data_IF_556533896103
#
_entry.id   IF_556533896103
#
_cell.length_a   1.000
_cell.length_b   1.000
_cell.length_c   1.000
_cell.angle_alpha   90.00
_cell.angle_beta   90.00
_cell.angle_gamma   90.00
#
_symmetry.space_group_name_H-M   'P 1'
#
loop_
_entity.id
_entity.type
_entity.pdbx_description
1 polymer ?
#
# COMPACT_ATOMS: atom_id res chain seq x y z
N UNK A 1 -13.72 -4.61 20.18
CA UNK A 1 -13.68 -3.45 19.06
C UNK A 1 -13.26 -3.79 18.23
N UNK A 2 -13.39 -3.66 17.11
CA UNK A 2 -13.34 -3.60 15.97
C UNK A 2 -12.88 -2.54 15.17
N UNK A 3 -11.79 -1.65 15.50
CA UNK A 3 -10.91 -1.00 14.60
C UNK A 3 -10.93 -0.95 13.39
N UNK A 4 -11.59 -0.22 12.45
CA UNK A 4 -11.68 -0.20 11.24
C UNK A 4 -10.06 -0.49 10.64
N UNK A 5 -9.34 -1.74 9.88
CA UNK A 5 -7.80 -1.58 10.48
C UNK A 5 -7.44 -0.96 9.08
N UNK A 6 -8.77 -0.59 7.82
CA UNK A 6 -8.06 1.16 7.27
C UNK A 6 -7.77 2.36 7.53
N UNK A 7 -9.09 2.42 8.74
CA UNK A 7 -8.77 3.64 9.43
C UNK A 7 -7.03 3.81 10.08
N UNK A 8 -6.93 2.41 11.01
CA UNK A 8 -5.79 2.71 11.28
C UNK A 8 -4.63 3.21 10.69
N UNK A 9 -4.74 2.22 9.62
CA UNK A 9 -3.60 2.32 8.67
C UNK A 9 -3.39 3.50 7.91
N UNK A 10 -4.47 4.58 7.20
CA UNK A 10 -4.10 5.61 6.97
C UNK A 10 -4.09 7.11 8.11
N UNK A 11 -4.51 6.58 9.26
CA UNK A 11 -3.87 7.84 10.11
C UNK A 11 -1.95 7.22 10.39
N UNK A 12 -1.79 5.99 10.53
CA UNK A 12 -0.20 5.64 10.69
C UNK A 12 0.38 6.07 9.73
N UNK A 13 0.10 6.15 8.02
CA UNK A 13 0.52 6.54 7.06
C UNK A 13 0.62 7.96 6.78
N UNK A 14 -0.35 8.96 7.27
CA UNK A 14 -0.44 10.13 7.76
C UNK A 14 0.74 10.43 8.19
N UNK A 15 0.78 9.91 9.83
CA UNK A 15 2.12 10.18 10.22
C UNK A 15 3.41 10.37 9.80
N UNK A 16 3.88 8.82 9.36
CA UNK A 16 4.70 8.60 8.00
C UNK A 16 5.19 9.95 7.34
N UNK A 17 4.50 10.35 6.48
CA UNK A 17 4.28 11.38 5.71
C UNK A 17 4.78 12.79 6.68
N UNK A 18 4.09 12.86 7.71
CA UNK A 18 4.60 14.32 8.41
C UNK A 18 5.89 14.09 9.17
N UNK A 19 6.17 13.21 9.57
CA UNK A 19 7.70 12.63 10.04
C UNK A 19 8.66 12.68 8.96
N UNK A 20 8.27 12.30 7.76
CA UNK A 20 8.99 12.71 6.35
C UNK A 20 9.17 13.91 6.08
N UNK A 21 8.21 14.73 5.81
CA UNK A 21 8.64 16.19 6.08
C UNK A 21 9.12 16.64 6.64
N UNK A 22 9.37 16.48 7.67
CA UNK A 22 10.56 17.37 8.95
C UNK A 22 12.34 16.73 8.63
N UNK A 23 12.02 15.70 7.71
CA UNK A 23 13.46 15.06 7.82
C UNK A 23 14.46 15.48 6.53
N UNK A 24 13.47 16.05 5.37
CA UNK A 24 13.79 16.59 3.89
C UNK A 24 14.53 17.08 4.00
N UNK A 25 15.99 17.29 3.48
CA UNK A 25 17.13 18.37 3.16
C UNK A 25 16.59 19.03 1.61
N UNK A 26 15.46 20.37 1.55
CA UNK A 26 15.15 21.26 0.42
C UNK A 26 13.78 20.47 -0.34
N UNK A 27 12.93 21.83 0.01
CA UNK A 27 12.77 22.49 -1.47
C UNK A 27 11.58 23.32 -0.57
N UNK A 28 11.92 24.68 -0.84
CA UNK A 28 10.79 26.01 0.46
C UNK A 28 10.04 26.26 -1.31
N UNK A 29 10.13 25.67 -2.45
CA UNK A 29 8.94 26.40 -3.46
C UNK A 29 8.20 25.28 -4.18
N UNK A 30 6.84 26.19 -4.25
CA UNK A 30 6.15 25.45 -5.10
C UNK A 30 4.66 24.69 -4.15
N UNK A 31 3.71 25.41 -3.69
CA UNK A 31 2.51 25.06 -3.35
C UNK A 31 1.82 24.08 -3.68
N UNK A 32 2.19 22.69 -3.81
CA UNK A 32 1.77 21.13 -3.34
C UNK A 32 2.83 20.60 -2.06
N UNK A 33 1.86 20.47 -1.14
CA UNK A 33 2.77 19.56 -0.27
C UNK A 33 2.00 18.53 -0.66
N UNK A 34 2.87 17.74 -2.02
CA UNK A 34 2.69 16.40 -2.76
C UNK A 34 3.67 15.46 -1.38
N UNK A 35 2.75 15.11 -0.08
CA UNK A 35 3.59 14.31 0.60
C UNK A 35 4.02 12.93 0.06
N UNK A 36 5.29 12.87 -0.52
CA UNK A 36 5.75 11.72 -0.91
C UNK A 36 5.63 9.93 -0.35
N UNK A 37 5.33 9.09 -0.85
CA UNK A 37 4.90 7.87 0.04
C UNK A 37 5.87 7.62 0.89
N UNK A 38 6.01 7.34 1.65
CA UNK A 38 6.78 6.86 3.10
C UNK A 38 7.55 5.33 2.48
N UNK A 39 9.30 5.93 3.00
CA UNK A 39 10.21 4.91 2.32
C UNK A 39 9.84 3.45 3.36
N UNK A 40 10.06 2.37 2.43
CA UNK A 40 10.14 1.31 3.26
C UNK A 40 10.67 1.43 4.74
N UNK A 41 11.45 1.86 4.94
CA UNK A 41 12.66 1.54 6.10
C UNK A 41 12.18 3.09 7.11
N UNK A 42 10.79 3.58 6.42
CA UNK A 42 9.93 4.39 7.95
C UNK A 42 9.24 3.25 8.29
N UNK A 43 8.42 2.44 8.15
CA UNK A 43 7.28 1.23 8.30
C UNK A 43 7.85 0.36 9.46
N UNK A 44 7.60 1.07 11.35
CA UNK A 44 8.05 0.17 12.03
C UNK A 44 7.18 -0.68 12.40
N UNK A 45 7.57 -2.41 12.17
CA UNK A 45 6.91 -3.32 12.46
C UNK A 45 6.18 -3.68 13.40
N UNK A 46 6.73 -2.56 14.94
CA UNK A 46 6.29 -2.92 16.00
C UNK A 46 4.82 -2.28 15.91
N UNK A 47 4.82 -1.21 15.42
CA UNK A 47 3.44 0.06 14.93
C UNK A 47 2.66 -1.15 14.40
N UNK A 48 2.91 -1.65 13.40
CA UNK A 48 2.09 -2.14 12.46
C UNK A 48 1.88 -4.10 13.17
N UNK A 49 1.96 -4.54 14.32
CA UNK A 49 1.69 -5.42 14.20
C UNK A 49 0.43 -6.56 14.42
N UNK A 50 -0.68 -5.22 14.56
CA UNK A 50 -1.71 -5.98 14.42
C UNK A 50 -2.86 -5.96 13.38
N UNK A 51 -1.75 -4.95 12.63
CA UNK A 51 -2.19 -5.23 10.93
C UNK A 51 -1.29 -6.11 9.96
N UNK A 52 -0.12 -6.56 10.28
CA UNK A 52 0.63 -7.29 9.84
C UNK A 52 0.38 -8.67 9.42
N UNK A 53 -0.62 -9.23 10.09
CA UNK A 53 -1.72 -10.39 9.50
C UNK A 53 -2.52 -9.94 8.34
N UNK A 54 -2.88 -8.62 8.01
CA UNK A 54 -3.33 -8.12 6.51
C UNK A 54 -2.83 -7.58 6.08
N UNK A 55 -1.57 -7.13 5.95
CA UNK A 55 -1.16 -6.17 5.16
C UNK A 55 -0.11 -7.42 3.53
N UNK A 56 0.17 -6.94 2.93
CA UNK A 56 0.57 -7.44 1.78
C UNK A 56 1.71 -6.28 1.01
N UNK A 57 2.81 -7.10 0.16
CA UNK A 57 3.51 -6.36 -0.58
C UNK A 57 3.30 -6.75 -2.04
N UNK A 58 3.14 -6.28 -3.04
CA UNK A 58 3.46 -6.23 -4.32
C UNK A 58 4.03 -5.34 -5.01
N UNK A 59 4.69 -6.42 -6.10
CA UNK A 59 5.76 -5.97 -7.20
C UNK A 59 5.53 -4.91 -7.84
N UNK A 60 6.26 -3.49 -7.73
CA UNK A 60 5.75 -2.38 -8.82
C UNK A 60 6.18 -3.00 -10.22
N UNK A 61 7.74 -3.73 -10.07
CA UNK A 61 8.13 -3.99 -11.19
C UNK A 61 7.82 -5.27 -11.82
N UNK A 62 7.06 -5.27 -13.67
CA UNK A 62 6.47 -6.21 -14.03
C UNK A 62 5.14 -5.81 -14.84
N UNK A 63 4.09 -6.39 -15.22
CA UNK A 63 2.93 -6.03 -15.68
C UNK A 63 1.90 -6.34 -14.86
N UNK A 64 2.34 -7.22 -13.88
CA UNK A 64 1.06 -8.71 -13.50
C UNK A 64 1.06 -7.61 -11.50
N UNK A 65 1.45 -7.28 -10.67
CA UNK A 65 1.88 -6.42 -9.97
C UNK A 65 1.66 -7.95 -8.75
N UNK A 66 2.35 -8.74 -9.02
CA UNK A 66 3.16 -9.82 -8.84
C UNK A 66 3.17 -9.97 -7.22
N UNK A 67 2.31 -10.79 -5.95
CA UNK A 67 2.63 -10.43 -4.62
C UNK A 67 3.99 -11.11 -4.28
N UNK A 68 4.42 -10.42 -3.61
CA UNK A 68 5.97 -10.44 -3.14
C UNK A 68 5.92 -10.81 -1.24
N UNK A 69 5.12 -10.46 -0.69
CA UNK A 69 4.76 -10.86 0.80
C UNK A 69 3.38 -10.89 0.90
N UNK A 70 2.71 -11.63 1.84
CA UNK A 70 1.40 -11.80 2.30
C UNK A 70 1.46 -12.34 3.72
N UNK A 71 0.60 -11.51 4.58
CA UNK A 71 0.78 -11.63 5.79
C UNK A 71 -0.36 -13.11 5.88
N UNK A 72 -0.36 -13.63 7.49
CA UNK A 72 -1.52 -14.87 7.59
C UNK A 72 -2.90 -14.66 7.10
N UNK A 73 -3.10 -13.75 7.91
CA UNK A 73 -4.80 -13.34 7.57
C UNK A 73 -5.45 -13.40 5.81
N UNK A 74 -4.75 -13.28 5.03
CA UNK A 74 -3.87 -12.99 3.57
C UNK A 74 -4.48 -14.98 3.12
N UNK A 75 -3.58 -15.12 3.01
CA UNK A 75 -3.20 -16.75 3.41
C UNK A 75 -4.58 -17.89 3.94
N UNK A 76 -4.57 -17.55 5.06
CA UNK A 76 -6.22 -18.10 5.90
C UNK A 76 -7.32 -17.92 4.44
N UNK A 77 -8.03 -16.79 4.49
CA UNK A 77 -8.91 -16.17 3.45
C UNK A 77 -8.55 -17.22 2.23
N UNK A 78 -7.71 -17.01 1.72
CA UNK A 78 -7.29 -17.77 0.14
C UNK A 78 -7.46 -19.36 0.30
N UNK A 79 -6.79 -19.65 1.77
CA UNK A 79 -6.58 -20.97 1.57
C UNK A 79 -5.66 -21.60 0.79
N UNK A 80 -4.73 -20.37 0.26
CA UNK A 80 -3.59 -20.92 -0.49
C UNK A 80 -2.55 -19.76 -0.13
N UNK A 81 -0.91 -19.86 -0.06
CA UNK A 81 0.04 -18.68 -0.37
C UNK A 81 -0.13 -18.17 -2.15
N UNK A 82 -0.57 -16.46 -1.43
CA UNK A 82 -0.29 -15.82 -3.16
C UNK A 82 1.14 -15.34 -3.49
N UNK A 83 2.33 -16.10 -3.21
CA UNK A 83 3.32 -15.74 -3.43
C UNK A 83 3.57 -15.91 -4.94
N UNK A 84 3.70 -14.88 -5.67
CA UNK A 84 4.21 -14.45 -7.43
C UNK A 84 3.09 -14.83 -7.77
N UNK A 85 1.96 -14.86 -7.58
CA UNK A 85 0.46 -14.73 -8.49
C UNK A 85 0.01 -13.15 -8.42
N UNK A 86 -0.65 -12.92 -9.38
CA UNK A 86 -1.01 -11.59 -10.08
C UNK A 86 -2.05 -10.92 -9.08
N UNK A 87 -1.54 -10.11 -8.52
CA UNK A 87 -2.09 -9.53 -7.49
C UNK A 87 -3.84 -8.51 -8.10
N UNK A 88 -3.92 -8.97 -9.88
CA UNK A 88 -4.84 -8.30 -10.51
C UNK A 88 -6.05 -9.71 -10.39
N UNK A 89 -5.68 -10.85 -10.10
CA UNK A 89 -6.54 -12.08 -10.38
C UNK A 89 -7.69 -11.88 -9.39
N UNK A 90 -7.19 -11.14 -8.15
CA UNK A 90 -7.78 -11.04 -6.50
C UNK A 90 -9.39 -10.07 -7.18
N UNK A 91 -9.22 -9.68 -8.89
CA UNK A 91 -10.88 -9.05 -9.17
C UNK A 91 -11.25 -9.33 -10.22
N UNK A 92 -12.44 -9.33 -10.63
CA UNK A 92 -13.11 -10.14 -11.78
C UNK A 92 -12.38 -8.87 -13.17
N UNK A 93 -12.23 -9.86 -14.09
CA UNK A 93 -11.53 -9.49 -15.13
C UNK A 93 -11.97 -8.25 -15.47
N UNK A 94 -13.32 -7.98 -15.77
CA UNK A 94 -14.06 -6.86 -15.85
C UNK A 94 -12.96 -5.38 -15.64
N UNK A 95 -12.42 -5.30 -14.57
CA UNK A 95 -11.84 -4.30 -13.63
C UNK A 95 -10.18 -4.39 -13.57
N UNK A 96 -9.99 -5.21 -14.22
CA UNK A 96 -8.32 -5.88 -14.87
C UNK A 96 -7.18 -4.35 -15.00
N UNK A 97 -8.00 -4.37 -16.29
CA UNK A 97 -7.44 -3.01 -16.88
C UNK A 97 -7.61 -1.56 -15.90
N UNK A 98 -9.00 -1.15 -15.12
CA UNK A 98 -8.78 0.07 -14.42
C UNK A 98 -8.25 -0.48 -13.18
N UNK A 99 -7.73 -1.06 -12.85
CA UNK A 99 -7.04 -1.48 -11.56
C UNK A 99 -5.47 -1.22 -12.16
N UNK A 100 -4.55 -2.11 -13.16
CA UNK A 100 -4.32 -1.42 -13.73
C UNK A 100 -2.99 -0.15 -13.39
N UNK A 101 -4.40 0.59 -14.39
CA UNK A 101 -3.85 1.96 -14.21
C UNK A 101 -4.00 2.54 -13.28
N UNK A 102 -5.19 2.56 -12.04
CA UNK A 102 -4.94 3.14 -10.84
C UNK A 102 -3.67 2.68 -9.83
N UNK A 103 -3.05 1.37 -9.93
CA UNK A 103 -2.12 1.13 -9.55
C UNK A 103 -0.68 2.18 -9.95
N UNK A 104 -0.70 2.26 -11.33
CA UNK A 104 0.23 2.91 -12.26
C UNK A 104 -0.14 4.16 -11.66
N UNK A 105 -0.70 4.54 -11.68
CA UNK A 105 -1.10 6.10 -11.54
C UNK A 105 -0.98 6.90 -9.98
N UNK A 106 -0.92 5.41 -8.83
CA UNK A 106 -0.61 5.81 -7.74
C UNK A 106 0.43 5.82 -7.13
N UNK A 107 1.42 4.27 -8.04
CA UNK A 107 2.73 4.65 -7.46
C UNK A 107 3.52 5.87 -8.04
N UNK A 108 3.12 6.23 -9.38
CA UNK A 108 3.71 7.48 -9.95
C UNK A 108 3.94 8.34 -9.18
N UNK A 109 2.22 8.89 -8.59
CA UNK A 109 2.11 10.41 -7.98
C UNK A 109 2.09 9.66 -6.22
N UNK A 110 2.87 8.82 -5.89
CA UNK A 110 3.18 8.70 -4.60
C UNK A 110 2.06 8.85 -3.64
N UNK A 111 0.92 8.21 -4.31
CA UNK A 111 -0.39 8.84 -3.38
C UNK A 111 -1.07 7.05 -3.02
N UNK A 112 -1.93 6.90 -1.79
CA UNK A 112 -2.86 5.96 -1.45
C UNK A 112 -3.66 6.06 -2.12
N UNK A 113 -4.23 4.77 -2.44
CA UNK A 113 -4.99 3.95 -3.15
C UNK A 113 -6.08 3.40 -2.30
N UNK A 114 -7.31 3.90 -2.22
CA UNK A 114 -8.39 3.08 -1.98
C UNK A 114 -9.21 2.76 -2.74
N UNK A 115 -9.13 0.82 -2.92
CA UNK A 115 -9.99 0.43 -3.65
C UNK A 115 -11.62 -0.01 -2.69
N UNK A 116 -12.64 0.38 -3.37
CA UNK A 116 -13.75 0.06 -2.96
C UNK A 116 -14.80 -0.54 -3.70
N UNK A 117 -15.76 -1.42 -3.03
CA UNK A 117 -17.30 -2.00 -4.18
C UNK A 117 -18.23 -0.77 -4.75
#
# INVERSE_FOLDING_TARGET
MSHSSTVSFLSYWRALQQGAAQNSPLRHDETEISRAAPLRADFDPVQLKDLMPQMMMIATSGNDYRFRLTGGFLVALHGSGLKATPFTRLFAPAHEDQLKLALNMAAHRQQPLILSV
#
